data_IF_275529394176
#
_entry.id   IF_275529394176
#
_cell.length_a   1.000
_cell.length_b   1.000
_cell.length_c   1.000
_cell.angle_alpha   90.00
_cell.angle_beta   90.00
_cell.angle_gamma   90.00
#
_symmetry.space_group_name_H-M   'P 1'
#
loop_
_entity.id
_entity.type
_entity.pdbx_description
1 polymer ?
#
# COMPACT_ATOMS: atom_id res chain seq x y z
N UNK A 1 -2.90 -10.08 -27.57
CA UNK A 1 -3.87 -10.85 -27.47
C UNK A 1 -3.58 -11.41 -25.81
N UNK A 2 -4.59 -11.28 -24.53
CA UNK A 2 -4.22 -11.85 -23.70
C UNK A 2 -3.77 -12.90 -23.22
N UNK A 3 -2.85 -13.47 -22.64
CA UNK A 3 -2.29 -14.70 -22.86
C UNK A 3 -2.67 -15.31 -21.50
N UNK A 4 -3.13 -16.28 -21.81
CA UNK A 4 -3.82 -17.76 -21.17
C UNK A 4 -3.21 -17.81 -19.51
N UNK A 5 -1.89 -17.86 -19.34
CA UNK A 5 -1.44 -17.44 -17.67
C UNK A 5 -1.95 -15.97 -17.04
N UNK A 6 -2.24 -14.82 -17.78
CA UNK A 6 -2.73 -13.94 -17.29
C UNK A 6 -4.06 -13.81 -17.19
N UNK A 7 -4.99 -14.68 -17.81
CA UNK A 7 -6.82 -15.20 -17.84
C UNK A 7 -6.98 -14.59 -18.57
N UNK A 8 -6.22 -14.95 -20.43
CA UNK A 8 -7.29 -14.76 -21.61
C UNK A 8 -8.39 -16.46 -21.24
N UNK A 9 -9.11 -15.80 -22.93
CA UNK A 9 -9.22 -14.55 -22.96
C UNK A 9 -9.16 -13.11 -22.86
N UNK A 10 -10.36 -13.15 -21.37
CA UNK A 10 -11.13 -12.10 -21.11
C UNK A 10 -10.64 -12.35 -19.61
N UNK A 11 -10.34 -10.75 -18.44
CA UNK A 11 -10.15 -10.55 -17.45
C UNK A 11 -10.83 -9.33 -16.77
N UNK A 12 -11.22 -9.80 -16.14
CA UNK A 12 -11.93 -8.90 -15.35
C UNK A 12 -10.90 -7.56 -14.91
N UNK A 13 -11.11 -6.69 -14.60
CA UNK A 13 -9.75 -5.47 -13.95
C UNK A 13 -10.78 -4.27 -13.04
N UNK A 14 -10.75 -4.50 -11.72
CA UNK A 14 -11.15 -3.73 -10.65
C UNK A 14 -10.40 -2.84 -9.89
N UNK A 15 -9.88 -1.70 -10.84
CA UNK A 15 -9.22 -0.72 -10.04
C UNK A 15 -9.63 -0.31 -8.81
N UNK A 16 -8.31 -0.40 -7.78
CA UNK A 16 -8.43 -0.14 -6.14
C UNK A 16 -9.15 -1.47 -4.95
N UNK A 17 -8.86 -2.40 -6.01
CA UNK A 17 -9.93 -3.57 -4.84
C UNK A 17 -8.76 -4.62 -5.40
N UNK A 18 -8.56 -5.40 -4.57
CA UNK A 18 -7.27 -6.49 -3.97
C UNK A 18 -7.62 -7.73 -5.42
N UNK A 19 -6.24 -7.96 -5.86
CA UNK A 19 -5.73 -8.75 -7.17
C UNK A 19 -6.92 -10.17 -7.08
N UNK A 20 -7.89 -9.90 -6.30
CA UNK A 20 -8.86 -11.42 -6.01
C UNK A 20 -10.37 -11.37 -7.10
N UNK A 21 -10.26 -9.92 -6.91
CA UNK A 21 -11.73 -9.12 -7.68
C UNK A 21 -11.14 -9.23 -8.80
N UNK A 22 -10.37 -9.42 -9.36
CA UNK A 22 -9.50 -9.04 -10.82
C UNK A 22 -9.91 -10.55 -11.39
N UNK A 23 -10.97 -11.19 -11.68
CA UNK A 23 -11.06 -12.48 -11.98
C UNK A 23 -10.72 -12.97 -13.59
N UNK A 24 -9.87 -13.70 -13.54
CA UNK A 24 -8.94 -14.58 -14.97
C UNK A 24 -10.30 -15.68 -15.39
N UNK A 25 -9.77 -15.59 -17.07
CA UNK A 25 -10.97 -16.25 -17.29
C UNK A 25 -12.18 -16.63 -17.23
N UNK A 26 -12.78 -15.40 -16.95
CA UNK A 26 -13.99 -14.21 -17.18
C UNK A 26 -14.82 -15.28 -18.44
N UNK A 27 -16.18 -16.12 -17.60
CA UNK A 27 -17.05 -16.36 -18.66
C UNK A 27 -18.38 -15.94 -18.23
N UNK A 28 -18.60 -15.45 -16.99
CA UNK A 28 -19.95 -14.91 -16.81
C UNK A 28 -20.29 -13.77 -15.49
N UNK A 29 -20.71 -12.86 -16.13
CA UNK A 29 -21.06 -11.41 -15.12
C UNK A 29 -22.55 -11.87 -14.42
N UNK A 30 -23.18 -11.99 -13.22
CA UNK A 30 -24.24 -11.67 -12.85
C UNK A 30 -24.27 -10.09 -11.28
N UNK A 31 -25.16 -10.50 -11.43
CA UNK A 31 -25.58 -9.19 -10.38
C UNK A 31 -26.69 -9.92 -9.48
N UNK A 32 -25.63 -9.83 -8.39
CA UNK A 32 -26.77 -10.52 -6.94
C UNK A 32 -26.73 -10.05 -5.82
N UNK A 33 -27.89 -10.54 -4.94
CA UNK A 33 -28.46 -9.72 -3.98
C UNK A 33 -27.71 -10.02 -2.71
N UNK A 34 -26.89 -11.29 -2.39
CA UNK A 34 -25.94 -11.84 -1.90
C UNK A 34 -24.63 -11.94 -2.22
N UNK A 35 -23.76 -12.33 -1.36
CA UNK A 35 -22.02 -12.79 -1.29
C UNK A 35 -22.31 -13.81 -2.13
N UNK A 36 -21.22 -14.08 -2.78
CA UNK A 36 -20.72 -15.84 -3.21
C UNK A 36 -20.86 -16.39 -2.54
N UNK A 37 -21.29 -17.89 -2.03
CA UNK A 37 -21.50 -18.73 -0.86
C UNK A 37 -20.19 -19.65 -1.35
N UNK A 38 -19.36 -19.47 -2.24
CA UNK A 38 -18.12 -19.81 -3.13
C UNK A 38 -17.44 -19.94 -1.63
N UNK A 39 -16.45 -20.86 -0.72
CA UNK A 39 -15.37 -21.13 0.35
C UNK A 39 -14.11 -19.95 0.18
N UNK A 40 -13.81 -19.71 -1.03
CA UNK A 40 -13.13 -18.68 -1.33
C UNK A 40 -13.54 -17.30 -1.18
N UNK A 41 -14.23 -17.04 -1.54
CA UNK A 41 -14.91 -15.79 -1.01
C UNK A 41 -15.56 -15.94 0.67
N UNK A 42 -16.26 -17.07 0.96
CA UNK A 42 -16.95 -16.91 2.20
C UNK A 42 -16.03 -17.03 3.18
N UNK A 43 -14.58 -17.86 2.90
CA UNK A 43 -14.02 -18.22 4.48
C UNK A 43 -12.39 -17.70 3.66
N UNK A 44 -12.05 -17.39 2.92
CA UNK A 44 -10.32 -17.70 2.55
C UNK A 44 -9.89 -16.41 2.51
N UNK A 45 -10.64 -15.39 1.45
CA UNK A 45 -10.24 -14.02 1.09
C UNK A 45 -10.81 -13.32 2.32
N UNK A 46 -10.33 -13.70 3.42
CA UNK A 46 -11.11 -12.16 4.63
C UNK A 46 -10.04 -11.69 5.16
N UNK A 47 -10.35 -10.69 6.21
CA UNK A 47 -9.03 -10.05 7.11
C UNK A 47 -9.27 -10.37 8.39
N UNK A 48 -9.33 -11.83 8.77
CA UNK A 48 -9.34 -12.22 10.19
C UNK A 48 -8.40 -12.39 11.01
N UNK A 49 -8.19 -11.59 11.98
CA UNK A 49 -7.14 -12.06 13.16
C UNK A 49 -6.49 -13.62 13.31
N UNK A 50 -5.68 -13.98 13.23
CA UNK A 50 -5.10 -14.73 13.86
C UNK A 50 -5.64 -16.12 14.63
N UNK A 51 -5.90 -17.01 14.24
CA UNK A 51 -7.10 -18.14 15.19
C UNK A 51 -9.00 -17.90 14.73
N UNK A 52 -8.94 -17.09 13.89
CA UNK A 52 -10.20 -16.88 14.42
C UNK A 52 -10.93 -17.08 12.78
N UNK A 53 -12.16 -17.45 12.44
CA UNK A 53 -12.70 -17.93 11.33
C UNK A 53 -13.11 -16.31 10.65
N UNK A 54 -12.35 -17.03 9.00
CA UNK A 54 -12.87 -16.24 8.03
C UNK A 54 -13.79 -15.26 7.81
N UNK A 55 -15.35 -16.64 8.13
CA UNK A 55 -16.22 -15.97 7.47
C UNK A 55 -17.50 -14.97 8.57
N UNK A 56 -16.66 -14.77 9.69
CA UNK A 56 -17.15 -14.01 10.52
C UNK A 56 -16.42 -12.39 9.97
N UNK A 57 -15.87 -12.15 9.33
CA UNK A 57 -14.51 -10.93 8.72
C UNK A 57 -14.93 -10.74 7.63
N UNK A 58 -14.48 -9.21 7.42
CA UNK A 58 -15.00 -8.36 6.38
C UNK A 58 -13.71 -9.70 4.74
N UNK A 59 -14.76 -9.29 3.50
CA UNK A 59 -13.56 -9.79 2.41
C UNK A 59 -12.74 -8.54 2.24
N UNK A 60 -11.57 -9.57 1.34
CA UNK A 60 -10.81 -8.50 1.10
C UNK A 60 -11.57 -7.69 -0.18
N UNK A 61 -12.19 -6.45 0.04
CA UNK A 61 -12.59 -5.85 -1.10
C UNK A 61 -11.33 -4.77 -1.54
N UNK A 62 -11.67 -3.43 -0.95
CA UNK A 62 -11.09 -2.33 -1.27
C UNK A 62 -9.19 -2.21 -0.79
N UNK A 63 -8.45 -2.08 -1.38
CA UNK A 63 -7.53 -1.96 -1.21
C UNK A 63 -7.05 -0.89 -0.02
N UNK A 64 -6.09 -0.52 1.04
CA UNK A 64 -5.86 0.27 1.89
C UNK A 64 -5.49 1.33 1.57
N UNK A 65 -5.37 2.61 1.91
CA UNK A 65 -4.25 3.62 1.99
C UNK A 65 -2.76 2.90 1.75
N UNK A 66 -1.80 3.24 1.45
CA UNK A 66 -0.45 2.49 1.40
C UNK A 66 0.28 3.86 0.71
N UNK A 67 1.33 3.75 1.76
CA UNK A 67 3.11 4.33 0.97
C UNK A 67 4.72 3.92 1.26
N UNK A 68 5.34 3.39 0.89
CA UNK A 68 6.39 2.97 1.19
C UNK A 68 7.48 4.03 0.68
N UNK A 69 8.60 4.00 0.98
CA UNK A 69 9.96 4.48 0.50
C UNK A 69 10.64 3.73 -0.67
N UNK A 70 11.48 4.12 -1.53
CA UNK A 70 11.79 3.66 -2.63
C UNK A 70 12.92 4.30 -2.74
N UNK A 71 13.75 5.34 -2.05
CA UNK A 71 14.87 5.98 -2.10
C UNK A 71 14.80 6.84 -0.65
N UNK A 72 16.09 6.83 0.14
CA UNK A 72 16.78 5.63 0.41
C UNK A 72 16.16 4.75 0.56
N UNK A 73 16.99 3.26 0.33
CA UNK A 73 16.76 1.80 1.37
C UNK A 73 17.41 1.35 2.10
N UNK A 74 17.49 0.47 2.89
CA UNK A 74 18.30 -0.57 3.69
C UNK A 74 19.83 -1.20 2.46
N UNK A 75 19.14 -1.67 1.48
CA UNK A 75 19.94 -1.77 0.36
C UNK A 75 20.79 -0.44 -0.06
N UNK A 76 20.80 0.81 0.09
CA UNK A 76 21.41 1.53 -0.42
C UNK A 76 22.68 1.73 -0.18
N UNK A 77 23.32 1.11 0.94
CA UNK A 77 24.79 1.40 1.54
C UNK A 77 24.02 2.74 2.43
N UNK A 78 25.41 3.45 2.56
CA UNK A 78 25.93 4.79 3.33
C UNK A 78 25.31 5.60 2.37
N UNK A 79 24.70 7.10 2.76
CA UNK A 79 24.71 7.81 2.32
C UNK A 79 25.16 9.66 3.05
N UNK A 80 25.65 10.35 1.59
CA UNK A 80 26.73 11.13 2.09
C UNK A 80 25.03 12.21 2.87
N UNK A 81 25.78 12.74 4.21
CA UNK A 81 25.31 14.04 4.95
C UNK A 81 25.19 15.26 4.03
N UNK A 82 24.27 16.04 4.60
CA UNK A 82 23.41 17.14 3.94
C UNK A 82 22.71 17.15 3.15
N UNK A 83 21.69 17.38 1.80
CA UNK A 83 20.54 17.16 1.57
C UNK A 83 20.51 16.04 1.17
N UNK A 84 19.74 15.59 1.55
CA UNK A 84 19.00 13.91 1.21
C UNK A 84 17.75 13.89 0.60
N UNK A 85 17.59 13.27 -0.25
CA UNK A 85 16.17 13.25 -1.13
C UNK A 85 15.47 11.69 -0.63
N UNK A 86 14.50 11.94 -0.12
CA UNK A 86 13.62 10.84 0.22
C UNK A 86 12.76 10.81 -0.88
N UNK A 87 12.58 9.37 -1.65
CA UNK A 87 11.81 9.54 -2.54
C UNK A 87 10.60 8.01 -2.31
N UNK A 88 9.54 8.23 -2.53
CA UNK A 88 8.61 7.20 -2.26
C UNK A 88 7.67 7.03 -3.07
N UNK A 89 6.40 6.44 -3.19
CA UNK A 89 5.50 5.86 -4.13
C UNK A 89 4.33 5.78 -2.65
N UNK A 90 2.90 6.61 -3.78
CA UNK A 90 1.62 6.59 -2.60
C UNK A 90 0.62 6.10 -3.22
N UNK A 91 -0.58 5.15 -2.94
CA UNK A 91 -1.76 5.02 -3.30
C UNK A 91 -2.82 4.88 -1.99
N UNK A 92 -4.42 6.36 -2.57
CA UNK A 92 -5.18 6.01 -1.71
C UNK A 92 -6.02 5.13 -1.58
N UNK A 93 -6.03 4.02 -2.17
CA UNK A 93 -7.25 2.82 -2.37
C UNK A 93 -8.18 3.29 -3.48
N UNK A 94 -9.26 3.17 -3.15
CA UNK A 94 -10.68 3.90 -4.27
C UNK A 94 -10.67 5.15 -4.44
N UNK A 95 -9.68 5.48 -3.24
CA UNK A 95 -9.93 6.92 -3.38
C UNK A 95 -8.17 8.17 -4.17
N UNK A 96 -8.60 9.42 -4.39
CA UNK A 96 -7.70 10.45 -4.69
C UNK A 96 -6.46 10.27 -3.39
N UNK A 97 -5.17 10.10 -3.36
CA UNK A 97 -4.33 10.06 -2.28
C UNK A 97 -4.02 11.90 -1.92
N UNK A 98 -4.29 12.29 -0.76
CA UNK A 98 -4.47 13.78 -0.46
C UNK A 98 -2.95 14.17 0.24
N UNK A 99 -2.40 13.14 0.76
CA UNK A 99 -0.39 13.72 1.27
C UNK A 99 -0.28 12.61 2.04
N UNK A 100 1.26 13.17 1.51
CA UNK A 100 1.90 11.87 1.82
C UNK A 100 2.44 12.94 3.18
N UNK A 101 3.22 12.36 4.16
CA UNK A 101 4.36 13.18 5.24
C UNK A 101 5.28 12.14 5.07
N UNK A 102 6.20 12.17 5.67
CA UNK A 102 8.19 11.56 5.94
C UNK A 102 8.28 12.05 7.48
N UNK A 103 8.80 10.94 8.35
CA UNK A 103 9.65 11.03 9.04
C UNK A 103 10.98 10.37 9.21
N UNK A 104 11.76 11.54 9.66
CA UNK A 104 13.27 10.22 9.79
C UNK A 104 13.98 10.02 10.88
N UNK A 105 13.04 10.55 12.22
CA UNK A 105 13.40 9.90 13.43
C UNK A 105 12.21 8.61 14.24
N UNK A 106 11.54 7.96 13.24
CA UNK A 106 11.15 6.38 13.58
C UNK A 106 9.93 7.11 13.67
N UNK A 107 8.89 8.07 13.24
CA UNK A 107 7.69 8.34 13.35
C UNK A 107 7.52 9.55 14.34
N UNK A 108 8.03 9.92 15.07
CA UNK A 108 8.14 11.16 16.15
C UNK A 108 7.61 12.50 15.75
N UNK A 109 7.90 12.86 14.51
CA UNK A 109 7.88 13.90 14.08
C UNK A 109 7.96 13.64 12.32
N UNK A 110 6.87 14.68 12.04
CA UNK A 110 6.12 14.37 10.65
C UNK A 110 5.89 15.44 9.57
N UNK A 111 6.79 15.45 8.69
CA UNK A 111 6.68 16.71 7.61
C UNK A 111 6.19 16.57 5.99
N UNK A 112 5.70 17.64 6.00
CA UNK A 112 4.70 16.80 4.28
C UNK A 112 5.85 16.53 2.86
N UNK A 113 5.40 15.96 2.34
CA UNK A 113 6.23 15.38 0.82
C UNK A 113 5.15 16.30 0.51
N UNK A 114 6.17 16.30 -1.20
CA UNK A 114 5.21 16.98 -2.54
C UNK A 114 5.29 15.89 -2.87
N UNK A 115 4.02 16.09 -4.16
CA UNK A 115 4.13 14.85 -5.08
C UNK A 115 5.08 15.48 -5.90
N UNK A 116 5.27 13.98 -6.85
CA UNK A 116 6.27 14.44 -8.39
C UNK A 116 5.24 13.79 -9.44
N UNK A 117 5.72 13.83 -10.68
CA UNK A 117 5.21 13.49 -12.18
C UNK A 117 3.70 13.73 -12.04
N UNK A 118 3.21 13.20 -12.97
CA UNK A 118 1.78 13.38 -13.69
C UNK A 118 0.53 12.83 -12.45
N UNK A 119 -0.60 13.27 -12.14
CA UNK A 119 -1.51 12.60 -12.00
C UNK A 119 -2.42 11.77 -12.67
N UNK A 120 -2.50 10.61 -12.12
CA UNK A 120 -2.76 9.55 -13.25
C UNK A 120 -3.95 9.31 -12.38
N UNK A 121 -4.66 9.75 -11.51
CA UNK A 121 -6.20 9.69 -11.32
C UNK A 121 -5.90 8.83 -10.07
N UNK A 122 -7.07 8.54 -9.37
CA UNK A 122 -7.57 7.86 -7.66
C UNK A 122 -6.81 6.44 -7.95
N UNK A 123 -6.53 5.91 -8.74
CA UNK A 123 -6.43 4.14 -9.11
C UNK A 123 -4.84 3.86 -9.26
N UNK A 124 -4.08 5.03 -9.55
CA UNK A 124 -2.86 5.49 -9.86
C UNK A 124 -1.82 5.32 -8.58
N UNK A 125 -0.74 4.86 -8.46
CA UNK A 125 0.68 5.45 -7.94
C UNK A 125 1.11 6.68 -8.21
N UNK A 126 0.80 7.58 -7.48
CA UNK A 126 1.26 8.80 -6.75
C UNK A 126 3.30 9.16 -6.50
N UNK A 127 4.39 9.33 -7.08
CA UNK A 127 5.32 9.55 -6.45
C UNK A 127 5.54 10.93 -5.63
N UNK A 128 6.21 10.23 -4.48
CA UNK A 128 6.15 12.12 -3.59
C UNK A 128 7.82 12.22 -3.59
N UNK A 129 8.18 13.03 -3.33
CA UNK A 129 9.54 13.41 -2.83
C UNK A 129 9.78 14.20 -1.14
N UNK A 130 10.52 14.23 -0.36
CA UNK A 130 10.95 14.90 0.75
C UNK A 130 12.54 15.18 0.74
N UNK A 131 12.91 16.69 0.96
CA UNK A 131 13.85 16.85 1.44
C UNK A 131 14.74 16.82 2.45
N UNK A 132 15.55 16.07 3.64
CA UNK A 132 16.11 16.75 4.65
C UNK A 132 17.42 16.72 4.57
N UNK A 133 17.40 17.77 5.72
CA UNK A 133 19.46 17.91 5.81
C UNK A 133 19.32 16.90 7.07
N UNK A 134 20.39 15.85 6.67
CA UNK A 134 20.64 14.84 7.82
C UNK A 134 22.28 15.10 7.92
N UNK A 135 22.82 15.12 8.75
CA UNK A 135 23.87 14.60 9.46
C UNK A 135 24.73 13.26 9.73
N UNK A 136 25.86 13.38 9.98
CA UNK A 136 26.16 11.98 10.03
C UNK A 136 25.16 10.94 11.27
N UNK A 137 24.91 9.92 11.10
CA UNK A 137 24.09 8.91 12.18
C UNK A 137 23.11 7.73 11.27
N UNK A 138 22.43 7.63 12.14
CA UNK A 138 21.61 6.35 11.18
C UNK A 138 20.01 7.00 11.89
N UNK A 139 19.28 6.72 10.79
CA UNK A 139 18.05 7.42 10.57
C UNK A 139 17.06 6.22 10.35
N UNK A 140 15.87 6.00 10.90
CA UNK A 140 15.27 5.37 10.28
C UNK A 140 13.53 6.41 9.53
N UNK A 141 13.49 5.75 8.49
CA UNK A 141 12.35 6.89 7.77
C UNK A 141 11.26 5.92 7.29
N UNK A 142 10.32 6.63 7.64
CA UNK A 142 8.50 6.06 7.15
C UNK A 142 8.09 7.42 6.47
N UNK A 143 7.16 6.89 5.65
CA UNK A 143 5.90 7.66 5.12
C UNK A 143 4.39 7.07 5.82
N UNK A 144 3.33 8.41 5.72
CA UNK A 144 2.60 7.92 6.34
C UNK A 144 1.65 8.73 5.34
N UNK A 145 1.15 8.01 4.33
CA UNK A 145 -0.21 8.28 3.38
C UNK A 145 -1.68 8.54 3.97
N UNK A 146 -2.48 9.10 3.38
CA UNK A 146 -3.47 9.81 3.54
C UNK A 146 -4.30 10.35 2.18
N UNK A 147 -5.81 9.78 2.63
CA UNK A 147 -6.76 10.28 1.16
C UNK A 147 -8.04 10.97 1.66
N UNK A 148 -7.41 11.40 2.80
CA UNK A 148 -8.39 12.64 2.97
C UNK A 148 -9.81 11.86 4.34
N UNK A 149 -10.14 10.62 4.06
CA UNK A 149 -10.57 9.70 4.81
C UNK A 149 -10.15 8.79 5.52
N UNK A 150 -9.47 8.24 5.55
CA UNK A 150 -8.10 7.62 5.65
C UNK A 150 -6.51 7.31 5.91
N UNK A 151 -6.40 7.12 6.63
CA UNK A 151 -4.58 7.21 6.19
C UNK A 151 -3.51 5.52 7.01
N UNK A 152 -2.82 5.28 6.39
CA UNK A 152 -2.09 4.37 7.46
C UNK A 152 -1.91 4.14 8.63
N UNK A 153 -2.21 3.32 9.24
CA UNK A 153 -2.22 2.68 10.67
C UNK A 153 -0.91 2.55 10.51
N UNK A 154 0.06 2.61 12.25
CA UNK A 154 1.10 2.51 12.55
C UNK A 154 1.89 1.44 12.55
N UNK A 155 0.74 0.43 12.87
CA UNK A 155 1.17 -1.01 12.05
C UNK A 155 -0.01 -2.05 11.59
N UNK A 156 -0.01 -2.61 10.81
CA UNK A 156 -0.84 -3.51 10.05
C UNK A 156 -2.04 -3.85 10.97
N UNK A 157 -3.01 -4.42 11.21
CA UNK A 157 -3.57 -5.45 11.35
C UNK A 157 -3.13 -7.06 10.82
N UNK A 158 -2.66 -7.60 12.41
CA UNK A 158 -2.01 -8.72 12.01
C UNK A 158 -3.76 -9.99 11.41
N UNK A 159 -3.18 -10.94 10.34
CA UNK A 159 -4.53 -11.31 10.08
C UNK A 159 -3.97 -12.82 9.38
N UNK A 160 -4.03 -13.80 9.87
CA UNK A 160 -3.97 -14.90 9.03
C UNK A 160 -3.40 -15.17 7.87
N UNK A 161 -3.43 -14.57 6.76
CA UNK A 161 -3.10 -14.76 5.33
C UNK A 161 -2.30 -13.54 4.99
N UNK A 162 -2.38 -12.11 5.95
CA UNK A 162 -1.25 -10.89 5.63
C UNK A 162 -2.02 -10.00 4.77
N UNK A 163 -2.73 -10.36 4.93
CA UNK A 163 -3.69 -9.22 3.69
C UNK A 163 -3.81 -7.91 4.52
N UNK A 164 -3.69 -6.63 3.68
CA UNK A 164 -3.90 -5.56 4.02
C UNK A 164 -2.74 -4.73 4.47
N UNK A 165 -1.43 -5.38 4.36
CA UNK A 165 -0.04 -4.64 4.87
C UNK A 165 0.19 -3.31 4.35
N UNK A 166 -0.54 -2.80 5.41
CA UNK A 166 -0.08 -1.33 4.99
C UNK A 166 -0.01 -0.18 5.86
N UNK A 167 0.86 -1.24 6.90
CA UNK A 167 1.59 -0.08 8.73
C UNK A 167 2.78 0.52 8.17
N UNK A 168 2.53 2.08 8.49
CA UNK A 168 3.59 2.71 8.18
C UNK A 168 5.25 2.51 8.67
N UNK A 169 5.15 1.70 9.72
CA UNK A 169 6.16 1.27 10.57
C UNK A 169 6.65 0.01 10.43
N UNK A 170 5.58 -0.60 9.67
CA UNK A 170 6.39 -1.99 8.98
C UNK A 170 6.78 -1.90 7.52
N UNK A 171 6.88 -0.45 7.08
CA UNK A 171 7.64 -0.39 5.66
C UNK A 171 8.50 1.02 5.57
N UNK A 172 9.02 1.19 7.15
CA UNK A 172 10.07 1.82 7.32
C UNK A 172 11.35 1.34 7.35
N UNK A 173 12.42 2.29 6.59
CA UNK A 173 13.55 1.80 6.13
C UNK A 173 14.74 2.67 6.96
N UNK A 174 15.93 1.83 7.19
CA UNK A 174 17.04 2.06 8.44
C UNK A 174 18.24 2.65 6.97
N UNK A 175 18.83 3.82 7.58
CA UNK A 175 19.72 4.37 6.77
C UNK A 175 20.92 4.53 7.40
N UNK A 176 22.23 4.53 6.95
CA UNK A 176 23.70 5.09 7.57
C UNK A 176 23.91 6.33 6.94
N UNK A 177 24.01 7.68 7.51
CA UNK A 177 24.52 8.41 6.67
C UNK A 177 25.52 9.19 7.50
N UNK A 178 26.79 8.99 6.38
CA UNK A 178 27.62 9.55 6.51
C UNK A 178 28.78 10.73 6.46
#
# INVERSE_FOLDING_TARGET
>A
PLPNAHGGPLRMVTPGYFGINNVKHLGKVAFTTEESSVKYMKSSYRISPIGKKGSQYPSCWEMPVKSWITRPTDETGTVKAGKVQIVGVAMGGTRNIRSVKVSVDGGKSWKRAKFIGPDLGKFAWRQFVYEANLTSGTYNIASLASNGSKKQPELRMENRRGYAHNGWKDHSVNITVV
#
